data_IF_472732555259
#
_entry.id   IF_472732555259
#
_cell.length_a   1.000
_cell.length_b   1.000
_cell.length_c   1.000
_cell.angle_alpha   90.00
_cell.angle_beta   90.00
_cell.angle_gamma   90.00
#
_symmetry.space_group_name_H-M   'P 1'
#
loop_
_entity.id
_entity.type
_entity.pdbx_description
1 polymer ?
#
# COMPACT_ATOMS: atom_id res chain seq x y z
N UNK A 1 -12.18 -15.51 21.61
CA UNK A 1 -11.39 -17.00 21.26
C UNK A 1 -12.53 -16.85 19.52
N UNK A 2 -11.29 -17.68 18.81
CA UNK A 2 -11.97 -18.07 17.56
C UNK A 2 -12.73 -19.15 17.35
N UNK A 3 -13.67 -19.10 16.66
CA UNK A 3 -14.42 -20.40 16.31
C UNK A 3 -13.56 -21.58 16.08
N UNK A 4 -14.19 -22.36 16.62
CA UNK A 4 -13.40 -23.61 16.01
C UNK A 4 -13.01 -24.15 14.83
N UNK A 5 -14.41 -23.13 13.73
CA UNK A 5 -14.46 -23.56 12.53
C UNK A 5 -13.39 -23.15 11.65
N UNK A 6 -12.38 -22.21 12.24
CA UNK A 6 -11.69 -21.09 12.04
C UNK A 6 -10.23 -21.90 12.36
N UNK A 7 -9.88 -22.12 13.25
CA UNK A 7 -8.30 -23.11 13.96
C UNK A 7 -7.46 -23.45 12.72
N UNK A 8 -7.87 -23.98 11.37
CA UNK A 8 -7.54 -24.50 10.62
C UNK A 8 -6.70 -23.22 9.95
N UNK A 9 -7.42 -21.90 10.01
CA UNK A 9 -6.62 -20.83 9.41
C UNK A 9 -5.38 -20.59 10.19
N UNK A 10 -5.49 -20.58 11.21
CA UNK A 10 -4.74 -20.17 12.63
C UNK A 10 -3.27 -20.81 12.54
N UNK A 11 -3.74 -22.53 12.02
CA UNK A 11 -2.75 -23.37 11.91
C UNK A 11 -1.93 -23.15 10.63
N UNK A 12 -3.26 -22.90 9.28
CA UNK A 12 -1.87 -22.50 8.51
C UNK A 12 -1.14 -21.30 8.50
N UNK A 13 -1.51 -20.29 9.20
CA UNK A 13 -0.66 -18.48 9.56
C UNK A 13 0.61 -19.36 9.99
N UNK A 14 0.85 -19.92 11.57
CA UNK A 14 2.22 -20.48 11.75
C UNK A 14 2.77 -21.25 11.14
N UNK A 15 2.29 -21.85 10.24
CA UNK A 15 3.06 -22.68 8.88
C UNK A 15 3.64 -21.47 8.60
N UNK A 16 2.93 -20.95 7.77
CA UNK A 16 3.97 -19.51 6.98
C UNK A 16 4.82 -19.25 7.60
N UNK A 17 4.85 -18.75 8.66
CA UNK A 17 5.15 -18.12 10.11
C UNK A 17 6.85 -19.14 10.53
N UNK A 18 6.80 -20.15 10.67
CA UNK A 18 7.86 -20.91 10.67
C UNK A 18 8.53 -20.97 9.17
N UNK A 19 8.12 -21.86 8.31
CA UNK A 19 8.25 -21.58 6.66
C UNK A 19 9.06 -20.36 6.41
N UNK A 20 8.64 -19.01 7.22
CA UNK A 20 9.53 -18.01 6.49
C UNK A 20 8.66 -17.18 5.25
N UNK A 21 6.94 -17.56 5.17
CA UNK A 21 6.62 -17.43 3.99
C UNK A 21 5.54 -15.92 4.37
N UNK A 22 5.25 -16.13 5.78
CA UNK A 22 3.95 -14.75 6.40
C UNK A 22 4.66 -13.75 5.43
N UNK A 23 4.03 -13.09 4.79
CA UNK A 23 3.98 -11.60 4.55
C UNK A 23 3.49 -10.75 5.47
N UNK A 24 4.06 -9.95 5.92
CA UNK A 24 3.88 -8.95 6.85
C UNK A 24 3.71 -7.26 5.80
N UNK A 25 2.46 -6.74 5.64
CA UNK A 25 2.50 -5.45 5.29
C UNK A 25 3.10 -4.13 5.65
N UNK A 26 3.81 -3.61 5.07
CA UNK A 26 4.52 -2.63 5.35
C UNK A 26 3.89 -1.37 5.28
N UNK A 27 3.92 -0.17 6.43
CA UNK A 27 3.15 0.99 6.26
C UNK A 27 3.96 2.11 5.68
N UNK A 28 3.38 2.53 4.38
CA UNK A 28 3.91 3.72 3.43
C UNK A 28 3.58 4.99 4.34
N UNK A 29 4.01 6.14 4.96
CA UNK A 29 3.42 6.63 5.55
C UNK A 29 3.57 8.08 4.67
N UNK A 30 4.26 8.42 4.18
CA UNK A 30 4.32 9.42 2.88
C UNK A 30 4.24 9.70 1.60
N UNK A 31 4.10 10.05 0.80
CA UNK A 31 3.85 9.92 -0.49
C UNK A 31 4.63 9.31 -1.45
N UNK A 32 4.70 8.28 -2.73
CA UNK A 32 5.63 6.90 -3.00
C UNK A 32 6.23 7.39 -3.57
N UNK A 33 7.81 8.21 -3.13
CA UNK A 33 9.16 8.82 -3.69
C UNK A 33 10.11 7.91 -3.57
N UNK A 34 10.89 8.12 -4.78
CA UNK A 34 12.52 7.00 -4.81
C UNK A 34 13.14 7.11 -3.26
N UNK A 35 12.64 7.93 -2.14
CA UNK A 35 13.17 8.27 -1.01
C UNK A 35 11.74 8.31 -0.23
N UNK A 36 11.45 7.13 0.76
CA UNK A 36 9.93 7.38 1.60
C UNK A 36 10.24 6.56 2.61
N UNK A 37 9.22 7.26 3.80
CA UNK A 37 9.65 6.66 4.76
C UNK A 37 8.15 5.48 5.33
N UNK A 38 8.80 4.42 5.83
CA UNK A 38 8.53 3.17 5.71
C UNK A 38 8.47 2.78 7.15
N UNK A 39 7.25 2.52 8.00
CA UNK A 39 7.61 1.94 9.07
C UNK A 39 7.84 3.08 10.12
N UNK A 40 7.81 3.77 10.27
CA UNK A 40 8.92 5.28 10.83
C UNK A 40 10.12 5.08 10.23
N UNK A 41 10.56 4.02 9.37
CA UNK A 41 12.48 4.59 8.61
C UNK A 41 12.43 5.54 7.26
N UNK A 42 13.42 6.15 7.05
CA UNK A 42 13.26 6.67 5.76
C UNK A 42 13.94 5.74 5.05
N UNK A 43 13.90 5.65 4.08
CA UNK A 43 14.01 4.29 2.61
C UNK A 43 14.39 4.74 1.72
N UNK A 44 15.41 4.16 0.78
CA UNK A 44 15.04 3.94 -0.74
C UNK A 44 14.21 2.94 -1.55
N UNK A 45 13.09 3.88 -2.64
CA UNK A 45 11.95 2.80 -2.10
C UNK A 45 12.06 1.91 -3.88
N UNK A 46 13.15 1.17 -3.91
CA UNK A 46 13.09 0.19 -4.82
C UNK A 46 11.93 -1.23 -5.24
N UNK A 47 10.95 -0.95 -4.11
CA UNK A 47 10.15 -2.08 -4.85
C UNK A 47 8.16 -2.08 -4.87
N UNK A 48 8.69 -1.02 -6.13
CA UNK A 48 7.63 0.00 -6.47
C UNK A 48 6.95 0.41 -7.81
N UNK A 49 5.90 0.32 -8.29
CA UNK A 49 5.56 0.08 -9.85
C UNK A 49 6.18 1.83 -10.25
N UNK A 50 6.22 2.93 -9.57
CA UNK A 50 6.10 3.90 -10.05
C UNK A 50 7.70 4.48 -10.79
N UNK A 51 7.77 3.82 -12.37
CA UNK A 51 9.01 3.99 -12.95
C UNK A 51 8.83 5.29 -13.62
N UNK A 52 8.02 6.66 -13.61
CA UNK A 52 8.26 7.44 -14.31
C UNK A 52 8.34 8.48 -13.43
N UNK A 53 7.81 8.42 -11.63
CA UNK A 53 7.66 9.16 -10.94
C UNK A 53 6.17 9.54 -10.92
N UNK A 54 5.22 9.27 -11.67
CA UNK A 54 4.21 10.00 -11.68
C UNK A 54 3.23 9.83 -10.53
N UNK A 55 3.03 8.76 -9.51
CA UNK A 55 2.29 8.39 -8.72
C UNK A 55 2.20 10.09 -7.93
N UNK A 56 3.17 10.45 -7.50
CA UNK A 56 3.10 11.79 -6.69
C UNK A 56 3.11 13.35 -7.35
N UNK A 57 3.48 13.10 -9.13
CA UNK A 57 3.19 14.30 -9.65
C UNK A 57 2.06 15.15 -9.43
N UNK A 58 2.48 16.26 -8.90
CA UNK A 58 1.37 17.45 -9.00
C UNK A 58 0.56 18.20 -9.63
N UNK A 59 0.95 17.92 -10.78
CA UNK A 59 0.03 18.01 -12.56
C UNK A 59 -1.12 16.95 -12.18
N UNK A 60 -0.55 15.62 -12.31
CA UNK A 60 -1.46 14.41 -12.46
C UNK A 60 -2.67 15.17 -11.24
N UNK A 61 -2.19 15.16 -9.89
CA UNK A 61 -3.20 15.42 -9.40
C UNK A 61 -4.04 16.59 -9.14
N UNK A 62 -3.60 17.25 -9.81
CA UNK A 62 -4.30 19.13 -10.33
C UNK A 62 -5.15 18.48 -11.33
N UNK A 63 -4.91 17.65 -12.16
CA UNK A 63 -5.27 17.62 -13.20
C UNK A 63 -7.01 16.69 -12.88
N UNK A 64 -6.60 15.42 -11.93
CA UNK A 64 -7.54 14.71 -11.15
C UNK A 64 -8.59 15.32 -10.44
N UNK A 65 -8.26 16.55 -9.79
CA UNK A 65 -8.98 17.71 -8.95
C UNK A 65 -9.86 18.25 -10.06
N UNK A 66 -9.35 18.58 -10.66
CA UNK A 66 -10.07 19.48 -11.99
C UNK A 66 -11.00 18.56 -12.67
N UNK A 67 -10.91 17.22 -12.84
CA UNK A 67 -11.79 16.66 -13.48
C UNK A 67 -12.55 16.13 -12.46
N UNK A 68 -12.96 15.78 -11.49
CA UNK A 68 -13.46 15.39 -10.16
C UNK A 68 -14.18 16.70 -10.36
N UNK A 69 -13.92 18.08 -10.52
CA UNK A 69 -14.73 19.41 -9.74
C UNK A 69 -15.72 19.02 -11.10
N UNK A 70 -15.48 19.16 -12.49
CA UNK A 70 -16.11 18.74 -13.74
C UNK A 70 -17.42 18.16 -13.66
N UNK A 71 -16.38 17.01 -13.47
CA UNK A 71 -17.45 15.45 -13.54
C UNK A 71 -18.53 14.96 -12.59
N UNK A 72 -18.62 15.89 -10.90
CA UNK A 72 -19.15 15.75 -9.87
C UNK A 72 -20.84 16.53 -10.15
N UNK A 73 -21.00 17.03 -11.42
CA UNK A 73 -22.34 17.82 -11.49
C UNK A 73 -22.88 17.10 -12.71
N UNK A 74 -23.04 16.02 -13.00
CA UNK A 74 -24.10 15.65 -14.23
C UNK A 74 -25.20 15.05 -13.06
N UNK A 75 -25.70 15.19 -12.29
CA UNK A 75 -27.55 14.94 -12.10
C UNK A 75 -28.07 16.03 -11.28
#
# INVERSE_FOLDING_TARGET
>A
MPKAQLQYLSEELNKLREQKLYQKLRILETEQRPVSRFDGCEVINLSSNNYLGLSWDPRVKEAAIAATKKLRSTT
#
